data_IF_258585303858
#
_entry.id   IF_258585303858
#
_cell.length_a   1.000
_cell.length_b   1.000
_cell.length_c   1.000
_cell.angle_alpha   90.00
_cell.angle_beta   90.00
_cell.angle_gamma   90.00
#
_symmetry.space_group_name_H-M   'P 1'
#
loop_
_entity.id
_entity.type
_entity.pdbx_description
1 polymer ?
#
# COMPACT_ATOMS: atom_id res chain seq x y z
N UNK A 1 -7.10 -27.61 -21.58
CA UNK A 1 -7.89 -26.68 -21.42
C UNK A 1 -9.65 -26.37 -20.98
N UNK A 2 -9.59 -26.38 -19.63
CA UNK A 2 -11.16 -26.38 -18.70
C UNK A 2 -12.14 -25.65 -19.19
N UNK A 3 -13.23 -25.74 -18.97
CA UNK A 3 -14.54 -25.78 -19.98
C UNK A 3 -14.75 -23.61 -19.64
N UNK A 4 -13.94 -23.19 -18.27
CA UNK A 4 -14.03 -21.57 -17.86
C UNK A 4 -12.42 -21.41 -18.48
N UNK A 5 -11.81 -21.42 -19.30
CA UNK A 5 -10.85 -21.11 -20.32
C UNK A 5 -10.92 -20.20 -21.59
N UNK A 6 -12.46 -21.22 -22.15
CA UNK A 6 -13.10 -20.55 -23.33
C UNK A 6 -13.83 -19.06 -23.34
N UNK A 7 -14.44 -18.92 -22.18
CA UNK A 7 -15.07 -17.99 -22.01
C UNK A 7 -14.58 -16.22 -22.18
N UNK A 8 -13.52 -16.26 -22.49
CA UNK A 8 -12.75 -14.70 -22.29
C UNK A 8 -11.86 -14.04 -23.81
N UNK A 9 -12.24 -14.09 -24.58
CA UNK A 9 -12.24 -13.82 -25.71
C UNK A 9 -11.70 -11.83 -25.79
N UNK A 10 -10.05 -11.76 -25.86
CA UNK A 10 -10.42 -10.29 -25.54
C UNK A 10 -10.46 -9.53 -27.15
N UNK A 11 -11.32 -8.52 -27.41
CA UNK A 11 -10.99 -7.95 -28.53
C UNK A 11 -9.65 -7.82 -28.86
N UNK A 12 -8.97 -8.91 -30.06
CA UNK A 12 -7.50 -8.93 -30.43
C UNK A 12 -7.47 -7.52 -31.53
N UNK A 13 -6.48 -6.86 -31.17
CA UNK A 13 -5.61 -6.41 -31.93
C UNK A 13 -4.20 -6.58 -32.01
N UNK A 14 -4.27 -6.99 -33.70
CA UNK A 14 -2.97 -7.97 -33.92
C UNK A 14 -2.70 -8.57 -33.46
N UNK A 15 -3.80 -9.79 -33.05
CA UNK A 15 -3.60 -11.10 -32.81
C UNK A 15 -3.01 -11.93 -31.99
N UNK A 16 -2.93 -11.20 -30.70
CA UNK A 16 -2.41 -12.04 -29.26
C UNK A 16 -3.42 -11.50 -28.19
N UNK A 17 -3.55 -12.68 -27.52
CA UNK A 17 -4.22 -12.94 -26.08
C UNK A 17 -3.93 -12.12 -25.18
N UNK A 18 -5.08 -11.11 -24.72
CA UNK A 18 -4.66 -10.25 -23.24
C UNK A 18 -4.50 -11.86 -21.88
N UNK A 19 -4.43 -11.86 -21.08
CA UNK A 19 -4.25 -12.69 -20.28
C UNK A 19 -5.79 -12.62 -19.10
N UNK A 20 -6.62 -13.12 -18.46
CA UNK A 20 -7.84 -12.73 -17.79
C UNK A 20 -7.25 -13.42 -16.88
N UNK A 21 -6.40 -12.79 -15.70
CA UNK A 21 -6.72 -13.51 -13.92
C UNK A 21 -7.97 -13.53 -13.51
N UNK A 22 -7.76 -14.88 -12.88
CA UNK A 22 -8.41 -15.01 -11.50
C UNK A 22 -8.51 -14.51 -10.29
N UNK A 23 -9.33 -13.52 -10.15
CA UNK A 23 -9.34 -13.03 -8.45
C UNK A 23 -9.46 -13.16 -7.38
N UNK A 24 -8.89 -14.23 -6.54
CA UNK A 24 -8.57 -14.03 -4.81
C UNK A 24 -8.04 -12.56 -4.64
N UNK A 25 -8.74 -11.64 -3.96
CA UNK A 25 -7.91 -10.74 -3.87
C UNK A 25 -7.47 -10.10 -2.01
N UNK A 26 -6.64 -10.22 -2.22
CA UNK A 26 -6.03 -10.12 -0.37
C UNK A 26 -6.01 -8.53 -1.09
N UNK A 27 -6.84 -7.23 -0.28
CA UNK A 27 -6.53 -6.46 -0.14
C UNK A 27 -5.48 -5.72 1.13
N UNK A 28 -4.68 -4.79 0.58
CA UNK A 28 -3.57 -4.21 1.60
C UNK A 28 -4.33 -2.84 1.76
N UNK A 29 -4.17 -2.74 3.53
CA UNK A 29 -4.26 -1.12 3.78
C UNK A 29 -2.95 -0.57 4.00
N UNK A 30 -2.74 0.51 4.00
CA UNK A 30 -1.67 1.72 4.31
C UNK A 30 -2.22 1.44 5.88
N UNK A 31 -1.41 1.31 6.79
CA UNK A 31 -1.54 2.38 8.48
C UNK A 31 -0.27 3.11 8.43
N UNK A 32 -0.77 4.37 8.57
CA UNK A 32 -0.05 5.22 9.31
C UNK A 32 0.35 4.78 10.75
N UNK A 33 1.88 5.19 11.07
CA UNK A 33 1.87 4.95 12.38
C UNK A 33 2.77 6.63 13.14
N UNK A 34 2.66 7.01 14.10
CA UNK A 34 3.25 7.49 14.98
C UNK A 34 3.99 7.65 16.04
N UNK A 35 5.20 7.99 16.54
CA UNK A 35 5.35 7.85 17.64
C UNK A 35 5.85 9.24 19.13
N UNK A 36 5.67 8.86 19.70
CA UNK A 36 6.14 9.67 20.63
C UNK A 36 6.81 9.09 21.99
N UNK A 37 7.74 10.07 23.12
CA UNK A 37 8.44 9.39 23.59
C UNK A 37 8.00 10.10 25.42
N UNK A 38 7.90 9.89 26.09
CA UNK A 38 7.58 9.80 27.97
C UNK A 38 8.68 9.87 28.64
N UNK A 39 8.78 10.18 29.69
CA UNK A 39 9.80 10.17 30.80
C UNK A 39 11.36 9.57 30.37
N UNK A 40 11.92 9.80 29.61
CA UNK A 40 13.05 9.07 29.15
C UNK A 40 14.37 9.37 29.78
N UNK A 41 14.36 10.52 30.75
CA UNK A 41 15.06 10.49 31.22
C UNK A 41 14.80 11.66 33.02
N UNK A 42 15.67 11.65 33.56
CA UNK A 42 15.09 12.23 35.22
C UNK A 42 14.97 13.85 34.59
N UNK A 43 14.09 14.43 34.85
CA UNK A 43 13.43 15.70 34.68
C UNK A 43 14.74 16.83 35.02
N UNK A 44 15.81 16.35 35.57
CA UNK A 44 17.07 17.40 35.51
C UNK A 44 17.92 17.63 34.12
N UNK A 45 17.84 16.83 32.80
CA UNK A 45 18.85 17.01 32.28
C UNK A 45 18.11 18.28 30.87
N UNK A 46 18.47 19.25 31.28
CA UNK A 46 18.67 20.49 30.37
C UNK A 46 19.15 20.36 29.62
N UNK A 47 19.07 20.36 28.14
CA UNK A 47 19.97 19.90 26.74
C UNK A 47 19.90 18.01 26.28
N UNK A 48 18.48 17.41 26.51
CA UNK A 48 18.34 16.18 25.66
C UNK A 48 17.92 16.68 24.27
N UNK A 49 18.66 16.27 23.57
CA UNK A 49 18.23 15.70 21.75
C UNK A 49 17.72 14.95 20.99
N UNK A 50 16.26 14.36 20.68
CA UNK A 50 16.30 13.06 21.00
C UNK A 50 15.41 12.50 19.39
N UNK A 51 15.37 11.53 18.79
CA UNK A 51 15.29 10.77 17.72
C UNK A 51 15.10 9.65 17.87
N UNK A 52 13.99 9.23 17.30
CA UNK A 52 13.86 7.70 16.70
C UNK A 52 14.28 7.06 15.57
N UNK A 53 14.51 5.35 15.81
CA UNK A 53 14.85 4.90 14.61
C UNK A 53 13.36 3.63 14.35
N UNK A 54 13.09 3.23 13.71
CA UNK A 54 12.11 2.64 13.29
C UNK A 54 12.81 1.15 12.92
N UNK A 55 12.89 0.10 12.98
CA UNK A 55 13.16 -1.14 12.20
C UNK A 55 11.82 -1.94 11.90
N UNK A 56 12.02 -3.33 10.80
CA UNK A 56 11.50 -4.33 10.81
C UNK A 56 12.06 -5.60 10.80
N UNK A 57 11.39 -6.21 11.47
CA UNK A 57 12.30 -7.64 11.82
C UNK A 57 12.23 -8.65 10.11
N UNK A 58 13.57 -9.05 9.84
CA UNK A 58 13.80 -9.86 8.49
C UNK A 58 12.71 -11.25 8.83
N UNK A 59 11.94 -11.29 8.03
CA UNK A 59 10.93 -11.85 6.93
C UNK A 59 9.95 -11.48 7.14
N UNK A 60 9.24 -10.48 7.41
CA UNK A 60 8.33 -9.36 7.57
C UNK A 60 8.74 -8.35 5.30
N UNK A 61 7.16 -8.44 4.69
CA UNK A 61 7.60 -8.54 3.68
C UNK A 61 7.91 -6.93 3.51
N UNK A 62 8.78 -6.81 2.99
CA UNK A 62 9.68 -5.21 2.35
C UNK A 62 8.66 -4.10 1.81
N UNK A 63 7.57 -4.20 2.20
CA UNK A 63 6.58 -3.13 1.73
C UNK A 63 6.24 -2.10 2.48
N UNK A 64 7.17 -1.67 3.15
CA UNK A 64 6.66 -0.18 3.67
C UNK A 64 7.51 0.97 2.88
N UNK A 65 7.03 1.68 3.07
CA UNK A 65 6.83 2.70 1.73
C UNK A 65 7.24 4.43 2.46
N UNK A 66 8.99 4.38 2.77
CA UNK A 66 9.71 5.25 2.68
C UNK A 66 10.35 5.37 4.32
N UNK A 67 11.49 5.58 4.82
CA UNK A 67 12.48 6.76 4.43
C UNK A 67 13.28 5.70 3.88
N UNK A 68 14.16 6.61 3.48
CA UNK A 68 15.77 6.18 2.64
C UNK A 68 16.33 4.90 3.27
N UNK A 69 16.07 3.79 2.80
CA UNK A 69 16.66 2.39 3.62
C UNK A 69 18.18 2.43 3.54
N UNK A 70 18.96 2.83 4.56
CA UNK A 70 20.38 3.05 4.34
C UNK A 70 20.55 1.43 5.56
N UNK A 71 21.37 0.56 4.76
CA UNK A 71 21.79 -0.51 5.66
C UNK A 71 22.83 -0.08 6.89
N UNK A 72 22.14 0.10 8.05
CA UNK A 72 23.27 0.55 8.98
C UNK A 72 24.08 -0.55 9.16
N UNK A 73 25.83 -0.37 9.13
CA UNK A 73 26.18 -1.24 9.72
C UNK A 73 26.53 -1.29 11.58
N UNK A 74 25.49 -1.94 11.71
CA UNK A 74 25.38 -1.71 13.68
C UNK A 74 26.83 -2.62 13.88
N UNK A 75 27.86 -1.28 14.51
CA UNK A 75 28.99 -2.02 14.68
C UNK A 75 28.79 -2.69 16.36
N UNK A 76 29.83 -3.28 16.66
CA UNK A 76 29.67 -4.22 18.01
C UNK A 76 30.28 -3.38 19.05
N UNK A 77 29.95 -2.00 19.50
CA UNK A 77 30.07 -1.70 20.18
C UNK A 77 28.86 -1.21 21.06
N UNK A 78 28.58 -2.38 22.55
CA UNK A 78 27.38 -1.41 23.57
C UNK A 78 25.85 -1.65 22.97
N UNK A 79 25.87 -1.65 21.89
CA UNK A 79 24.61 -0.91 21.49
C UNK A 79 23.16 -2.35 21.46
N UNK A 80 21.93 -2.07 22.39
CA UNK A 80 21.64 -3.54 22.56
C UNK A 80 20.51 -3.87 21.32
N UNK A 81 20.12 -5.11 21.33
CA UNK A 81 19.59 -6.08 20.56
C UNK A 81 18.81 -5.42 19.49
N UNK A 82 19.51 -5.01 18.49
CA UNK A 82 18.77 -5.05 17.15
C UNK A 82 18.76 -6.13 16.53
N UNK A 83 17.91 -7.23 16.61
CA UNK A 83 18.26 -8.22 15.51
C UNK A 83 18.91 -7.94 14.16
N UNK A 84 20.31 -9.11 14.06
CA UNK A 84 20.73 -9.34 12.73
C UNK A 84 20.16 -9.16 11.99
N UNK A 85 19.70 -8.23 10.91
CA UNK A 85 19.74 -8.24 9.45
C UNK A 85 17.82 -7.77 9.79
N UNK A 86 18.07 -7.05 10.60
CA UNK A 86 16.70 -5.63 10.83
C UNK A 86 16.83 -4.87 9.51
N UNK A 87 15.99 -4.45 9.09
CA UNK A 87 16.14 -3.43 8.36
C UNK A 87 14.95 -2.31 8.62
N UNK A 88 15.86 -1.02 8.39
CA UNK A 88 15.72 0.37 8.65
C UNK A 88 14.83 0.69 7.51
N UNK A 89 13.46 1.32 8.94
CA UNK A 89 12.09 1.53 7.77
C UNK A 89 12.36 3.27 7.91
N UNK A 90 12.88 3.64 8.52
CA UNK A 90 13.07 5.41 8.86
C UNK A 90 13.80 6.02 10.21
N UNK A 91 13.65 7.03 10.28
CA UNK A 91 13.84 7.83 11.22
C UNK A 91 13.21 9.12 11.46
N UNK A 92 12.93 9.13 12.27
CA UNK A 92 12.29 10.59 12.99
C UNK A 92 13.16 11.81 12.71
N UNK A 93 12.85 12.83 13.09
CA UNK A 93 13.33 14.34 13.24
C UNK A 93 13.84 13.90 14.59
N UNK A 94 15.16 15.22 15.03
CA UNK A 94 15.40 15.65 16.25
C UNK A 94 14.70 15.97 16.79
N UNK A 95 14.04 15.94 18.18
CA UNK A 95 13.49 16.95 18.92
C UNK A 95 14.63 17.54 20.02
N UNK A 96 14.57 18.42 20.21
CA UNK A 96 15.35 19.61 21.02
C UNK A 96 15.47 19.67 22.70
N UNK A 97 15.63 19.88 23.77
CA UNK A 97 15.23 19.80 24.93
C UNK A 97 13.92 19.79 25.40
N UNK A 98 13.60 18.23 25.00
CA UNK A 98 12.64 17.49 25.85
C UNK A 98 12.59 16.05 26.01
N UNK A 99 12.76 16.04 27.24
CA UNK A 99 12.01 14.50 27.97
C UNK A 99 11.31 13.94 27.70
N UNK A 100 10.01 14.46 26.97
CA UNK A 100 9.16 13.46 26.59
C UNK A 100 8.42 14.48 24.99
N UNK A 101 9.49 13.60 24.39
CA UNK A 101 9.55 14.55 22.54
C UNK A 101 8.24 13.79 22.12
N UNK A 102 7.26 14.77 21.31
CA UNK A 102 6.46 14.61 20.29
C UNK A 102 6.96 14.51 19.12
N UNK A 103 7.28 13.38 18.33
CA UNK A 103 7.70 13.71 16.99
C UNK A 103 6.89 13.52 16.10
N UNK A 104 6.81 14.22 14.80
CA UNK A 104 6.15 14.84 13.99
C UNK A 104 5.93 14.09 12.77
N UNK A 105 6.90 13.08 12.28
CA UNK A 105 7.38 12.30 11.36
C UNK A 105 6.17 11.23 11.58
N UNK A 106 5.61 10.44 10.50
CA UNK A 106 4.88 9.48 10.46
C UNK A 106 5.31 8.35 9.78
N UNK A 107 5.28 6.84 10.02
CA UNK A 107 5.76 6.26 9.39
C UNK A 107 4.37 5.49 8.56
N UNK A 108 4.87 4.83 7.49
CA UNK A 108 3.77 4.38 6.34
C UNK A 108 4.13 2.96 6.41
N UNK A 109 3.11 1.90 6.99
CA UNK A 109 3.34 0.69 7.09
C UNK A 109 2.17 0.23 5.94
N UNK A 110 2.65 -1.05 5.03
CA UNK A 110 1.50 -1.86 4.01
C UNK A 110 0.84 -3.27 4.88
N UNK A 111 -0.17 -2.96 5.49
CA UNK A 111 -0.65 -4.43 5.87
C UNK A 111 -1.24 -5.02 5.01
N UNK A 112 -1.38 -6.34 5.03
CA UNK A 112 -2.31 -7.16 4.00
C UNK A 112 -3.16 -6.94 5.31
N UNK A 113 -4.68 -7.25 4.46
CA UNK A 113 -6.29 -6.99 5.46
C UNK A 113 -6.20 -8.54 5.94
N UNK A 114 -5.78 -9.51 5.90
CA UNK A 114 -5.58 -10.80 6.68
C UNK A 114 -4.59 -10.97 7.61
N UNK A 115 -4.23 -9.86 8.31
CA UNK A 115 -3.18 -9.99 9.83
C UNK A 115 -1.75 -10.98 8.91
N UNK A 116 -2.15 -12.00 8.26
CA UNK A 116 -1.00 -12.73 8.16
C UNK A 116 0.78 -12.78 7.90
N UNK A 117 1.01 -11.38 7.90
CA UNK A 117 1.87 -10.94 7.77
C UNK A 117 2.23 -9.82 9.24
N UNK A 118 2.88 -10.74 10.30
CA UNK A 118 3.33 -10.17 11.70
C UNK A 118 4.02 -9.11 11.24
N UNK A 119 3.87 -7.69 11.22
CA UNK A 119 4.83 -7.13 11.11
C UNK A 119 5.34 -6.65 12.79
N UNK A 120 6.62 -7.24 12.69
CA UNK A 120 7.11 -6.99 14.12
C UNK A 120 7.96 -5.60 14.16
N UNK A 121 7.58 -4.79 15.04
CA UNK A 121 8.34 -2.84 14.71
C UNK A 121 9.40 -2.99 16.32
N UNK A 122 10.51 -2.69 15.91
CA UNK A 122 11.49 -1.91 16.76
C UNK A 122 11.61 -0.63 16.60
N UNK A 123 11.55 -0.17 17.93
CA UNK A 123 11.60 1.59 17.64
C UNK A 123 12.82 1.63 19.16
N UNK A 124 14.08 2.15 18.14
CA UNK A 124 14.81 2.43 18.92
C UNK A 124 15.55 4.14 19.47
N UNK A 125 15.40 4.22 20.14
CA UNK A 125 15.41 5.42 21.08
C UNK A 125 17.16 5.90 20.71
N UNK A 126 17.64 7.37 20.24
CA UNK A 126 18.70 7.87 20.57
C UNK A 126 18.71 9.57 20.92
N UNK A 127 19.50 9.34 21.71
CA UNK A 127 20.37 11.00 21.98
C UNK A 127 21.21 11.41 20.73
N UNK A 128 21.03 12.61 20.44
CA UNK A 128 22.16 12.97 19.50
C UNK A 128 23.21 13.33 20.29
N UNK A 129 24.42 13.05 20.06
CA UNK A 129 25.94 13.70 20.42
C UNK A 129 26.58 14.02 19.49
N UNK A 130 26.87 13.85 18.06
CA UNK A 130 27.33 14.22 17.11
C UNK A 130 26.01 14.62 15.98
N UNK A 131 26.12 16.26 15.53
CA UNK A 131 25.05 16.47 14.68
C UNK A 131 25.71 16.50 13.06
N UNK A 132 26.92 15.75 12.86
CA UNK A 132 27.55 16.24 11.82
C UNK A 132 27.44 14.23 11.69
N UNK A 133 27.40 13.21 12.07
CA UNK A 133 27.01 11.81 11.71
C UNK A 133 26.17 11.14 12.43
N UNK A 134 25.62 10.63 10.83
CA UNK A 134 24.57 9.94 10.21
C UNK A 134 24.44 8.62 10.90
N UNK A 135 26.05 8.14 12.02
CA UNK A 135 26.20 6.60 12.18
C UNK A 135 25.36 6.42 13.50
N UNK A 136 24.55 5.83 13.75
CA UNK A 136 23.88 5.40 15.17
C UNK A 136 25.20 4.85 15.93
N UNK A 137 26.25 4.25 15.63
CA UNK A 137 27.47 3.92 16.66
C UNK A 137 27.91 5.33 17.48
N UNK A 138 28.07 6.19 16.60
CA UNK A 138 28.08 7.86 17.56
C UNK A 138 27.02 8.63 18.23
N UNK A 139 26.14 8.09 18.19
CA UNK A 139 24.52 8.36 18.87
C UNK A 139 24.55 7.73 20.47
N UNK A 140 24.16 8.34 21.19
CA UNK A 140 24.07 7.86 22.48
C UNK A 140 22.46 6.97 22.36
N UNK A 141 22.61 5.74 22.60
CA UNK A 141 21.65 4.63 22.87
C UNK A 141 20.88 5.25 23.87
N UNK A 142 19.45 5.24 23.97
CA UNK A 142 18.24 5.88 25.17
C UNK A 142 17.78 4.42 25.25
N UNK A 143 17.74 3.75 24.29
CA UNK A 143 16.67 2.69 24.56
C UNK A 143 15.88 1.89 23.68
N UNK A 144 15.24 0.55 23.62
CA UNK A 144 14.08 0.15 22.66
C UNK A 144 13.19 -0.51 22.93
N UNK A 145 12.02 -0.47 22.16
CA UNK A 145 11.07 -1.94 22.72
C UNK A 145 10.60 -1.88 21.21
N UNK A 146 9.98 -2.63 21.22
CA UNK A 146 9.01 -3.84 20.07
C UNK A 146 8.11 -4.69 20.19
N UNK A 147 7.07 -4.10 19.30
CA UNK A 147 5.79 -4.53 19.40
C UNK A 147 5.32 -5.24 17.61
N UNK A 148 3.68 -5.48 17.83
CA UNK A 148 3.31 -5.88 16.37
C UNK A 148 2.43 -4.41 16.44
N UNK A 149 2.79 -4.42 15.45
CA UNK A 149 1.48 -3.57 14.52
C UNK A 149 0.07 -4.02 14.84
N UNK A 150 -0.19 -4.69 14.47
CA UNK A 150 -1.51 -5.38 14.71
C UNK A 150 -1.96 -5.21 16.42
N UNK A 151 -1.39 -5.44 17.64
CA UNK A 151 -1.43 -5.17 18.55
C UNK A 151 -2.02 -3.80 19.53
N UNK A 152 -1.32 -2.63 18.50
CA UNK A 152 -1.66 -1.49 18.71
C UNK A 152 -3.18 -1.57 17.97
N UNK A 153 -2.92 -1.73 16.44
CA UNK A 153 -5.00 -1.48 15.91
C UNK A 153 -5.61 -2.20 16.86
N UNK A 154 -5.71 -3.46 17.52
CA UNK A 154 -6.27 -4.08 18.78
C UNK A 154 -6.89 -3.68 19.41
N UNK A 155 -6.03 -1.87 20.18
CA UNK A 155 -6.50 -1.37 21.26
C UNK A 155 -7.67 -0.07 21.06
N UNK A 156 -7.93 0.18 21.97
CA UNK A 156 -9.10 1.22 22.22
C UNK A 156 -8.44 2.38 21.70
N UNK A 157 -8.46 3.45 20.61
CA UNK A 157 -8.04 4.49 20.27
C UNK A 157 -7.00 4.16 19.46
N UNK A 158 -6.53 3.11 19.25
CA UNK A 158 -5.03 2.22 18.63
C UNK A 158 -3.74 2.89 19.02
N UNK A 159 -3.94 3.09 20.24
CA UNK A 159 -2.65 3.57 21.00
C UNK A 159 -2.09 2.82 22.00
N UNK A 160 -0.78 2.55 21.53
CA UNK A 160 -0.28 1.30 23.03
C UNK A 160 1.06 2.46 23.43
N UNK A 161 1.06 2.37 24.59
CA UNK A 161 2.60 2.85 25.51
C UNK A 161 3.20 1.53 25.89
N UNK A 162 4.66 1.69 25.64
CA UNK A 162 5.43 0.29 26.02
C UNK A 162 6.79 0.69 26.49
N UNK A 163 7.14 0.05 27.19
CA UNK A 163 8.47 0.39 28.39
C UNK A 163 9.81 0.43 27.52
N UNK A 164 10.60 1.03 27.14
CA UNK A 164 11.85 1.22 26.98
C UNK A 164 12.89 0.12 28.27
N UNK A 165 13.70 -0.67 27.61
CA UNK A 165 14.56 -1.83 28.28
C UNK A 165 15.03 -0.64 29.33
N UNK A 166 15.90 0.41 29.09
CA UNK A 166 16.47 1.11 29.53
C UNK A 166 15.78 2.43 30.76
N UNK A 167 14.75 2.47 31.15
CA UNK A 167 13.57 3.33 31.40
C UNK A 167 13.02 3.97 30.51
N UNK A 168 11.70 4.91 31.31
CA UNK A 168 10.86 5.62 30.05
C UNK A 168 10.22 4.82 29.30
N UNK A 169 8.83 5.67 28.77
CA UNK A 169 8.18 5.04 27.35
C UNK A 169 8.10 5.48 26.25
N UNK A 170 7.78 4.37 25.06
CA UNK A 170 7.03 4.88 23.96
C UNK A 170 6.07 4.99 23.55
N UNK A 171 5.69 5.86 23.12
CA UNK A 171 3.70 5.66 23.19
C UNK A 171 3.46 5.78 21.41
N UNK A 172 3.16 4.39 20.62
CA UNK A 172 2.67 4.34 19.38
C UNK A 172 1.31 4.92 18.72
N UNK A 173 1.17 5.30 18.27
CA UNK A 173 -0.51 5.49 17.71
C UNK A 173 -0.73 5.65 16.34
N UNK A 174 -1.11 4.23 15.77
CA UNK A 174 -1.70 3.91 14.39
C UNK A 174 -3.30 4.32 14.20
N UNK A 175 -3.23 4.49 12.84
CA UNK A 175 -4.59 4.62 12.36
C UNK A 175 -4.63 3.86 10.76
N UNK A 176 -5.51 3.79 10.43
CA UNK A 176 -5.90 4.03 8.42
C UNK A 176 -5.38 4.99 7.98
N UNK A 177 -4.23 4.63 7.15
CA UNK A 177 -3.97 6.26 5.89
C UNK A 177 -4.98 6.48 5.76
N UNK A 178 -5.05 7.91 5.44
CA UNK A 178 -6.15 8.39 4.76
C UNK A 178 -5.84 8.15 2.78
N UNK A 179 -4.80 8.25 2.31
CA UNK A 179 -4.32 7.48 1.31
C UNK A 179 -5.28 6.41 1.03
N UNK A 180 -5.78 5.88 1.72
CA UNK A 180 -6.98 4.49 1.18
C UNK A 180 -7.83 5.29 1.09
N UNK A 181 -8.19 6.26 1.57
CA UNK A 181 -9.51 6.82 0.97
C UNK A 181 -9.13 7.71 -0.78
N UNK A 182 -8.25 7.48 -0.86
CA UNK A 182 -8.28 8.06 -2.61
C UNK A 182 -8.73 7.31 -3.44
N UNK A 183 -10.22 7.53 -3.42
CA UNK A 183 -10.99 6.89 -4.90
C UNK A 183 -10.87 7.70 -5.87
N UNK A 184 -10.38 7.20 -7.14
CA UNK A 184 -10.63 7.77 -8.73
C UNK A 184 -11.96 8.02 -8.53
N UNK A 185 -12.94 8.57 -9.06
CA UNK A 185 -14.26 8.45 -9.68
C UNK A 185 -14.36 9.08 -10.85
N UNK A 186 -14.81 8.59 -11.71
CA UNK A 186 -14.92 8.95 -13.46
C UNK A 186 -16.11 8.31 -13.91
N UNK A 187 -16.74 9.20 -14.30
CA UNK A 187 -17.59 8.91 -15.50
C UNK A 187 -17.37 8.79 -16.97
N UNK A 188 -18.12 8.24 -17.42
CA UNK A 188 -17.43 7.04 -18.63
C UNK A 188 -19.07 7.15 -19.70
N UNK A 189 -18.74 7.65 -21.19
CA UNK A 189 -19.68 7.37 -22.29
C UNK A 189 -18.78 7.21 -23.00
N UNK A 190 -19.57 6.54 -24.32
CA UNK A 190 -19.13 6.36 -25.97
C UNK A 190 -20.19 6.43 -27.00
N UNK A 191 -19.70 7.11 -27.65
CA UNK A 191 -20.33 7.43 -29.34
C UNK A 191 -19.98 6.64 -30.03
N UNK A 192 -20.57 6.04 -30.78
CA UNK A 192 -20.35 5.43 -32.55
C UNK A 192 -19.61 4.09 -32.42
N UNK A 193 -19.89 3.63 -31.10
CA UNK A 193 -19.41 1.60 -30.66
C UNK A 193 -19.18 1.13 -32.00
N UNK A 194 -18.27 0.47 -32.60
CA UNK A 194 -18.53 -0.45 -33.86
C UNK A 194 -18.86 -1.39 -33.61
N UNK A 195 -19.93 -2.16 -34.55
CA UNK A 195 -20.14 -3.85 -34.20
C UNK A 195 -19.09 -4.38 -34.65
N UNK A 196 -18.70 -5.36 -33.41
CA UNK A 196 -18.13 -6.54 -33.64
C UNK A 196 -17.94 -7.91 -33.86
N UNK A 197 -19.58 -8.02 -34.25
CA UNK A 197 -19.90 -9.08 -35.23
C UNK A 197 -19.57 -9.83 -35.81
N UNK A 198 -18.45 -10.94 -35.86
CA UNK A 198 -17.96 -11.85 -37.19
C UNK A 198 -18.87 -12.15 -38.58
N UNK A 199 -20.25 -12.15 -37.92
CA UNK A 199 -20.89 -12.21 -38.98
C UNK A 199 -21.54 -11.22 -39.56
N UNK A 200 -21.44 -10.92 -40.98
CA UNK A 200 -21.83 -9.52 -41.26
C UNK A 200 -22.74 -9.49 -41.93
N UNK A 201 -23.89 -10.76 -42.11
CA UNK A 201 -25.11 -11.55 -42.23
C UNK A 201 -25.94 -10.96 -41.84
N UNK A 202 -25.34 -11.21 -40.39
CA UNK A 202 -26.40 -10.56 -39.29
C UNK A 202 -26.44 -8.85 -38.64
N UNK A 203 -25.63 -8.64 -39.29
CA UNK A 203 -25.23 -7.43 -38.87
C UNK A 203 -26.13 -6.53 -39.65
N UNK A 204 -26.78 -6.59 -40.66
CA UNK A 204 -27.97 -5.89 -40.77
C UNK A 204 -29.71 -5.97 -39.80
N UNK A 205 -29.14 -6.83 -38.94
CA UNK A 205 -30.25 -6.52 -37.98
C UNK A 205 -29.98 -5.78 -36.79
N UNK A 206 -30.77 -5.07 -36.27
CA UNK A 206 -30.46 -4.23 -35.20
C UNK A 206 -30.42 -5.05 -33.74
N UNK A 207 -29.11 -5.65 -33.77
CA UNK A 207 -28.96 -6.57 -32.73
C UNK A 207 -28.28 -5.52 -31.78
N UNK A 208 -29.53 -5.10 -30.35
CA UNK A 208 -28.30 -4.06 -29.32
C UNK A 208 -27.41 -4.33 -28.74
N UNK A 209 -26.78 -3.56 -28.82
CA UNK A 209 -25.52 -3.79 -28.07
C UNK A 209 -25.64 -3.49 -26.68
N UNK A 210 -24.48 -4.34 -25.71
CA UNK A 210 -24.69 -4.69 -24.75
C UNK A 210 -23.21 -4.28 -24.00
N UNK A 211 -22.65 -2.97 -24.43
CA UNK A 211 -21.79 -2.22 -23.74
C UNK A 211 -21.41 -2.41 -22.08
N UNK A 212 -19.94 -2.63 -22.13
CA UNK A 212 -19.34 -2.39 -20.95
C UNK A 212 -17.89 -2.18 -20.82
N UNK A 213 -17.36 -1.50 -20.27
CA UNK A 213 -15.75 -1.25 -19.55
C UNK A 213 -15.43 -1.86 -18.57
N UNK A 214 -13.83 -2.34 -19.33
CA UNK A 214 -12.46 -2.52 -18.50
C UNK A 214 -11.80 -1.77 -18.36
N UNK A 215 -11.25 -1.35 -17.01
CA UNK A 215 -10.17 -0.82 -16.84
C UNK A 215 -9.09 -1.58 -16.15
N UNK A 216 -7.83 -1.31 -16.82
CA UNK A 216 -6.43 -2.15 -16.80
C UNK A 216 -5.27 -1.49 -16.09
N UNK A 217 -4.25 -1.85 -15.60
CA UNK A 217 -3.28 -1.32 -15.11
C UNK A 217 -2.06 -2.20 -15.78
N UNK A 218 -1.19 -1.46 -15.93
CA UNK A 218 0.18 -2.33 -16.54
C UNK A 218 0.78 -2.71 -15.27
N UNK A 219 0.85 -3.63 -15.15
CA UNK A 219 1.96 -4.40 -13.60
C UNK A 219 3.47 -4.27 -14.09
N UNK A 220 4.43 -3.22 -13.24
CA UNK A 220 5.54 -3.27 -13.50
C UNK A 220 6.68 -4.39 -13.26
N UNK A 221 5.73 -4.96 -12.62
CA UNK A 221 6.43 -6.26 -11.38
C UNK A 221 6.55 -7.65 -12.66
N UNK A 222 5.02 -7.79 -13.32
CA UNK A 222 5.28 -8.90 -14.35
C UNK A 222 5.00 -8.64 -15.72
N UNK A 223 5.47 -7.25 -16.26
CA UNK A 223 5.12 -6.91 -17.71
C UNK A 223 3.60 -7.19 -18.62
N UNK A 224 2.45 -7.02 -17.34
CA UNK A 224 1.42 -7.67 -17.75
C UNK A 224 0.15 -6.93 -17.28
N UNK A 225 -0.66 -6.49 -18.34
CA UNK A 225 -2.02 -6.07 -18.04
C UNK A 225 -2.68 -6.69 -16.81
N UNK A 226 -3.38 -5.87 -15.81
CA UNK A 226 -4.08 -6.72 -14.77
C UNK A 226 -5.75 -5.83 -14.75
N UNK A 227 -6.43 -6.11 -14.55
CA UNK A 227 -7.72 -5.69 -14.41
C UNK A 227 -8.25 -5.12 -13.17
N UNK A 228 -8.27 -3.54 -13.29
CA UNK A 228 -8.08 -2.71 -12.08
C UNK A 228 -10.00 -2.86 -11.78
N UNK A 229 -10.90 -2.24 -12.77
CA UNK A 229 -12.13 -2.20 -12.80
C UNK A 229 -12.94 -2.57 -13.70
N UNK A 230 -14.35 -3.01 -13.62
CA UNK A 230 -15.39 -3.24 -14.94
C UNK A 230 -16.78 -2.73 -14.18
N UNK A 231 -17.15 -2.20 -15.51
CA UNK A 231 -18.33 -1.75 -15.54
C UNK A 231 -19.57 -2.55 -15.59
N UNK A 232 -20.84 -2.25 -15.38
CA UNK A 232 -21.96 -2.90 -15.54
C UNK A 232 -21.80 -3.14 -16.89
N UNK A 233 -22.74 -4.02 -17.40
CA UNK A 233 -23.27 -4.54 -18.83
C UNK A 233 -24.38 -3.03 -19.32
N UNK A 234 -24.30 -2.44 -20.12
CA UNK A 234 -25.22 -2.24 -20.18
C UNK A 234 -26.37 -2.45 -21.24
N UNK A 235 -27.76 -3.44 -20.64
CA UNK A 235 -28.04 -4.21 -21.44
C UNK A 235 -28.82 -3.39 -22.60
N UNK A 236 -28.30 -3.49 -23.66
CA UNK A 236 -29.21 -2.85 -24.89
C UNK A 236 -29.53 -1.28 -25.22
N UNK A 237 -28.55 -0.55 -24.16
CA UNK A 237 -28.22 0.79 -24.25
C UNK A 237 -27.62 1.11 -25.81
N UNK A 238 -28.55 2.17 -26.58
CA UNK A 238 -27.91 2.54 -27.42
C UNK A 238 -27.78 4.24 -27.17
N UNK A 239 -27.65 4.64 -25.83
CA UNK A 239 -27.47 5.97 -25.03
C UNK A 239 -26.14 6.23 -24.96
N UNK A 240 -25.64 7.25 -25.08
CA UNK A 240 -23.75 7.54 -24.90
C UNK A 240 -23.52 7.54 -23.93
N UNK A 241 -24.35 7.99 -22.68
CA UNK A 241 -23.97 7.68 -21.06
C UNK A 241 -23.95 6.41 -20.72
N UNK A 242 -22.59 5.70 -19.79
CA UNK A 242 -22.91 4.66 -19.49
C UNK A 242 -22.71 4.77 -17.62
N UNK A 243 -22.81 5.58 -17.45
CA UNK A 243 -22.67 5.88 -15.77
C UNK A 243 -21.58 6.12 -15.20
N UNK A 244 -21.32 6.13 -13.82
CA UNK A 244 -20.17 6.05 -12.75
C UNK A 244 -19.18 5.10 -12.36
N UNK A 245 -18.23 5.20 -12.85
CA UNK A 245 -17.27 4.32 -12.14
C UNK A 245 -16.30 5.03 -10.56
N UNK A 246 -15.81 3.86 -9.84
CA UNK A 246 -15.24 4.32 -8.52
C UNK A 246 -14.07 3.18 -8.38
N UNK A 247 -12.73 3.76 -8.54
CA UNK A 247 -12.05 2.49 -7.66
C UNK A 247 -10.69 3.24 -6.66
N UNK A 248 -10.13 2.68 -5.75
CA UNK A 248 -9.33 2.95 -4.59
C UNK A 248 -7.95 3.27 -5.86
N UNK A 249 -7.57 3.99 -5.55
CA UNK A 249 -6.22 4.55 -6.45
C UNK A 249 -4.79 3.83 -5.67
N UNK A 250 -4.84 3.34 -4.71
CA UNK A 250 -3.96 2.18 -4.23
C UNK A 250 -3.83 0.95 -5.02
N UNK A 251 -4.97 0.67 -5.91
CA UNK A 251 -4.99 -0.57 -6.71
C UNK A 251 -4.32 -0.60 -8.07
N UNK A 252 -4.26 1.04 -8.30
CA UNK A 252 -3.27 1.29 -9.51
C UNK A 252 -1.30 1.21 -8.97
N UNK A 253 -0.90 0.19 -8.98
CA UNK A 253 0.55 0.04 -9.15
C UNK A 253 0.85 0.54 -7.55
N UNK A 254 0.21 0.92 -6.41
CA UNK A 254 0.72 1.52 -5.07
C UNK A 254 0.43 3.08 -5.27
N UNK A 255 -0.92 2.96 -6.04
CA UNK A 255 -0.97 4.75 -5.97
C UNK A 255 0.16 5.22 -6.86
N UNK A 256 0.71 4.90 -7.84
CA UNK A 256 1.77 5.49 -8.82
C UNK A 256 0.87 6.07 -9.35
N UNK A 257 1.44 7.44 -9.52
CA UNK A 257 0.65 8.20 -10.58
C UNK A 257 0.79 7.87 -12.04
N UNK A 258 2.25 7.77 -12.06
CA UNK A 258 2.58 7.76 -13.48
C UNK A 258 2.19 6.11 -14.12
N UNK A 259 1.65 5.81 -13.40
CA UNK A 259 1.17 4.18 -13.79
C UNK A 259 -0.09 4.26 -14.86
N UNK A 260 0.32 3.81 -16.36
CA UNK A 260 -0.47 3.86 -17.14
C UNK A 260 -1.93 3.21 -16.89
N UNK A 261 -2.66 3.40 -17.19
CA UNK A 261 -4.09 3.24 -17.43
C UNK A 261 -4.83 2.95 -18.86
N UNK A 262 -5.08 1.66 -19.09
CA UNK A 262 -5.90 1.07 -19.99
C UNK A 262 -7.60 1.05 -19.98
N UNK A 263 -7.91 1.93 -20.82
CA UNK A 263 -9.57 1.92 -20.59
C UNK A 263 -10.24 1.02 -22.10
N UNK A 264 -10.58 -0.02 -21.85
CA UNK A 264 -11.50 -1.14 -22.85
C UNK A 264 -12.93 -1.05 -23.19
N UNK A 265 -13.45 -0.78 -24.08
CA UNK A 265 -14.99 -0.76 -24.28
C UNK A 265 -15.22 -2.00 -25.27
N UNK A 266 -15.56 -2.75 -24.43
CA UNK A 266 -16.15 -3.98 -25.01
C UNK A 266 -17.57 -4.16 -25.23
N UNK A 267 -18.14 -5.56 -25.72
CA UNK A 267 -19.50 -5.80 -25.98
C UNK A 267 -19.87 -7.70 -25.71
N UNK A 268 -20.89 -7.32 -24.75
CA UNK A 268 -21.32 -8.45 -24.05
C UNK A 268 -22.20 -9.40 -24.86
N UNK A 269 -21.37 -10.57 -25.14
CA UNK A 269 -22.47 -11.70 -26.33
C UNK A 269 -23.40 -12.65 -24.99
N UNK A 270 -24.55 -12.22 -25.10
CA UNK A 270 -24.87 -13.16 -24.21
C UNK A 270 -25.11 -14.42 -25.23
N UNK A 271 -25.19 -14.77 -26.32
CA UNK A 271 -25.55 -16.04 -26.78
C UNK A 271 -24.43 -16.89 -26.54
N UNK A 272 -22.96 -16.53 -26.39
CA UNK A 272 -22.06 -17.38 -26.30
C UNK A 272 -22.78 -18.63 -24.40
N UNK A 273 -23.26 -17.67 -23.69
CA UNK A 273 -23.81 -18.79 -22.58
C UNK A 273 -24.40 -20.50 -22.98
N UNK A 274 -24.80 -20.77 -24.39
CA UNK A 274 -25.66 -22.11 -24.63
C UNK A 274 -24.83 -22.62 -25.36
N UNK A 275 -23.95 -23.45 -25.36
CA UNK A 275 -23.20 -24.48 -26.08
C UNK A 275 -21.96 -25.58 -25.28
#
# INVERSE_FOLDING_TARGET
MTQEEKWRQPLLRDGNPVPVASYSKRSEAIIDFSISCRELLDNSVEDVKCFCVAYCSKGSPSNLLNAGTKQSDVGKGGSPVIPDGSLEIGRTEVVYNSANPDFSTVFNAKMSTYFDNIHDIIIAVYSEEDIMSDDLVKQRYLGCTRFRLESVLRKIGCNESLPLETGGFVTMSAKPSNVDSDYVVFCYSGKGLKKTSKNPIKAKKKVPKNPYIVLSYMSQKYSKWRVLWKSEVARRNETENFGVGQFQALRVNGADEDSLIQVLGMDWDEKVRVA
#
